data_IF_924050516575
#
_entry.id   IF_924050516575
#
_cell.length_a   1.000
_cell.length_b   1.000
_cell.length_c   1.000
_cell.angle_alpha   90.00
_cell.angle_beta   90.00
_cell.angle_gamma   90.00
#
_symmetry.space_group_name_H-M   'P 1'
#
loop_
_entity.id
_entity.type
_entity.pdbx_description
1 polymer ?
#
# COMPACT_ATOMS: atom_id res chain seq x y z
N UNK A 1 -14.46 23.91 -2.40
CA UNK A 1 -13.54 23.67 -1.13
C UNK A 1 -12.82 22.35 -1.19
N UNK A 2 -11.74 22.20 -1.78
CA UNK A 2 -11.24 20.91 -2.17
C UNK A 2 -10.19 20.77 -0.71
N UNK A 3 -10.45 19.87 -0.37
CA UNK A 3 -9.58 19.49 1.13
C UNK A 3 -8.53 18.16 0.36
N UNK A 4 -7.31 18.43 0.37
CA UNK A 4 -6.14 17.66 0.64
C UNK A 4 -5.63 16.81 1.46
N UNK A 5 -6.06 15.92 1.52
CA UNK A 5 -5.94 15.04 3.10
C UNK A 5 -4.18 14.68 2.76
N UNK A 6 -3.31 14.29 3.55
CA UNK A 6 -1.94 13.09 3.29
C UNK A 6 -2.29 12.04 4.41
N UNK A 7 -2.12 11.12 3.85
CA UNK A 7 -2.18 10.13 5.18
C UNK A 7 -0.92 9.29 5.00
N UNK A 8 -0.44 9.73 6.32
CA UNK A 8 1.39 9.25 6.31
C UNK A 8 1.26 7.75 6.12
N UNK A 9 2.13 6.79 5.88
CA UNK A 9 3.03 5.96 5.56
C UNK A 9 2.45 5.55 4.04
N UNK A 10 0.87 6.06 3.17
CA UNK A 10 0.88 6.08 1.77
C UNK A 10 1.70 7.07 1.28
N UNK A 11 2.90 7.77 1.14
CA UNK A 11 3.75 8.76 0.32
C UNK A 11 4.52 7.78 -0.66
N UNK A 12 4.58 6.76 -0.39
CA UNK A 12 5.15 6.17 -1.54
C UNK A 12 4.67 5.03 -2.45
N UNK A 13 3.34 5.02 -1.97
CA UNK A 13 2.45 4.18 -3.33
C UNK A 13 1.96 5.26 -4.05
N UNK A 14 1.72 4.32 -5.66
CA UNK A 14 1.62 4.99 -6.66
C UNK A 14 0.16 4.42 -6.62
N UNK A 15 -0.65 5.54 -6.93
CA UNK A 15 -1.95 5.49 -7.46
C UNK A 15 -2.43 4.28 -9.02
N UNK A 16 -2.89 3.59 -8.79
CA UNK A 16 -3.14 2.95 -10.12
C UNK A 16 -4.48 2.95 -10.87
N UNK A 17 -5.56 2.80 -10.25
CA UNK A 17 -6.99 3.41 -10.34
C UNK A 17 -7.41 4.00 -9.22
N UNK A 18 -8.64 4.77 -9.59
CA UNK A 18 -9.53 5.19 -8.77
C UNK A 18 -11.21 4.65 -9.24
N UNK A 19 -11.71 4.21 -8.02
CA UNK A 19 -13.05 3.72 -8.83
C UNK A 19 -14.36 4.45 -7.70
N UNK A 20 -15.20 4.87 -8.30
CA UNK A 20 -16.52 5.32 -7.13
C UNK A 20 -17.30 4.75 -7.52
N UNK A 21 -17.96 3.67 -6.32
CA UNK A 21 -18.56 2.75 -6.67
C UNK A 21 -19.78 2.46 -5.62
N UNK A 22 -20.97 2.49 -5.94
CA UNK A 22 -21.81 1.89 -4.45
C UNK A 22 -21.78 3.28 -3.06
N UNK A 23 -21.11 4.49 -3.59
CA UNK A 23 -20.98 5.13 -2.65
C UNK A 23 -19.73 5.31 -1.95
N UNK A 24 -18.75 4.22 -2.30
CA UNK A 24 -17.18 4.19 -1.58
C UNK A 24 -16.48 4.94 -2.89
N UNK A 25 -15.63 5.20 -2.55
CA UNK A 25 -14.14 5.55 -2.80
C UNK A 25 -13.08 4.30 -2.54
N UNK A 26 -12.67 4.40 -4.19
CA UNK A 26 -11.92 3.16 -4.26
C UNK A 26 -10.38 3.30 -4.45
N UNK A 27 -9.44 3.16 -4.12
CA UNK A 27 -7.95 3.68 -4.29
C UNK A 27 -7.20 2.32 -4.56
N UNK A 28 -6.84 2.16 -5.54
CA UNK A 28 -5.91 0.60 -6.13
C UNK A 28 -4.77 1.95 -6.03
N UNK A 29 -3.91 0.84 -5.06
CA UNK A 29 -2.20 1.78 -5.45
C UNK A 29 -1.48 0.17 -5.39
N UNK A 30 -0.09 0.48 -5.82
CA UNK A 30 1.28 -0.39 -5.93
C UNK A 30 2.03 0.42 -5.52
N UNK A 31 2.93 -0.58 -4.34
CA UNK A 31 4.49 -0.12 -4.26
C UNK A 31 5.13 -0.79 -4.94
N UNK A 32 6.34 0.08 -5.29
CA UNK A 32 7.55 0.01 -6.24
C UNK A 32 7.82 -0.92 -5.48
N UNK A 33 8.35 -2.77 -6.25
CA UNK A 33 9.52 -3.98 -5.40
C UNK A 33 10.59 -3.29 -4.77
N UNK A 34 10.72 -3.49 -4.06
CA UNK A 34 12.25 -3.40 -3.78
C UNK A 34 12.80 -5.20 -3.12
N UNK A 35 13.88 -4.95 -3.81
CA UNK A 35 14.82 -6.35 -3.35
C UNK A 35 15.10 -6.43 -1.64
N UNK A 36 14.34 -7.66 -1.02
CA UNK A 36 14.69 -7.65 0.14
C UNK A 36 15.09 -9.23 0.71
N UNK A 37 15.78 -9.25 2.01
CA UNK A 37 16.33 -9.85 2.41
C UNK A 37 15.38 -11.14 3.07
N UNK A 38 14.75 -12.52 2.31
CA UNK A 38 14.48 -13.25 3.17
C UNK A 38 14.60 -14.01 4.53
N UNK A 39 13.32 -13.95 5.60
CA UNK A 39 14.00 -14.02 6.64
C UNK A 39 14.19 -15.25 7.11
N UNK A 40 14.26 -16.23 6.71
CA UNK A 40 14.84 -17.89 6.59
C UNK A 40 15.73 -17.98 6.40
N UNK A 41 16.13 -17.72 4.86
CA UNK A 41 17.71 -17.98 4.76
C UNK A 41 18.67 -16.81 3.96
N UNK A 42 18.24 -15.61 4.48
CA UNK A 42 18.60 -14.28 4.48
C UNK A 42 19.28 -14.08 2.90
N UNK A 43 19.01 -14.60 2.00
CA UNK A 43 19.63 -14.14 0.38
C UNK A 43 18.45 -13.36 0.27
N UNK A 44 19.00 -12.47 -0.69
CA UNK A 44 18.19 -11.23 -1.47
C UNK A 44 17.16 -11.75 -2.44
N UNK A 45 16.12 -11.31 -2.08
CA UNK A 45 15.06 -11.74 -3.06
C UNK A 45 14.61 -10.93 -3.79
N UNK A 46 13.66 -11.17 -4.72
CA UNK A 46 12.70 -10.20 -5.48
C UNK A 46 11.37 -10.89 -5.07
N UNK A 47 11.31 -11.84 -4.52
CA UNK A 47 10.04 -12.82 -4.13
C UNK A 47 9.46 -12.57 -3.21
N UNK A 48 7.80 -11.63 -3.79
CA UNK A 48 6.96 -11.49 -2.32
C UNK A 48 6.32 -12.73 -1.87
N UNK A 49 6.10 -12.25 -0.56
CA UNK A 49 5.74 -13.32 0.37
C UNK A 49 4.00 -12.76 -0.30
N UNK A 50 3.08 -13.25 -0.47
CA UNK A 50 1.53 -12.97 -0.87
C UNK A 50 1.27 -12.74 0.32
N UNK A 51 1.67 -12.71 1.60
CA UNK A 51 0.33 -13.08 3.02
C UNK A 51 0.28 -11.71 3.31
N UNK A 52 0.61 -10.78 3.07
CA UNK A 52 0.61 -9.45 3.84
C UNK A 52 -0.66 -8.88 3.21
N UNK A 53 -2.13 -9.17 3.78
CA UNK A 53 -2.68 -7.57 3.46
C UNK A 53 -3.12 -6.99 4.68
N UNK A 54 -2.48 -5.54 4.25
CA UNK A 54 -2.56 -4.76 5.82
C UNK A 54 -4.00 -3.96 5.35
N UNK A 55 -5.11 -3.91 6.83
CA UNK A 55 -5.78 -2.91 6.99
C UNK A 55 -5.33 -1.61 7.29
N UNK A 56 -5.09 -0.84 6.19
CA UNK A 56 -4.53 1.08 6.15
C UNK A 56 -5.62 1.76 7.39
N UNK A 57 -5.18 1.89 8.54
CA UNK A 57 -5.89 2.80 10.04
C UNK A 57 -5.21 4.41 9.74
N UNK A 58 -6.59 5.16 9.82
CA UNK A 58 -6.11 6.36 9.40
C UNK A 58 -6.00 7.21 11.25
N UNK A 59 -6.14 6.71 11.98
CA UNK A 59 -5.89 7.08 13.01
C UNK A 59 -5.04 5.52 13.94
N UNK A 60 -4.19 6.35 15.12
CA UNK A 60 -3.87 5.51 16.30
C UNK A 60 -4.62 5.42 17.73
N UNK A 61 -4.90 4.19 17.45
CA UNK A 61 -5.07 3.85 18.98
C UNK A 61 -4.96 2.61 19.33
#
# INVERSE_FOLDING_TARGET
MNFNISLPGLEEFIITKTVEADGLYQLHMELERQPHCCPECYTVTNRVHDYRVQKIQHVQA
#
